data_IF_465166698494
#
_entry.id   IF_465166698494
#
_cell.length_a   1.000
_cell.length_b   1.000
_cell.length_c   1.000
_cell.angle_alpha   90.00
_cell.angle_beta   90.00
_cell.angle_gamma   90.00
#
_symmetry.space_group_name_H-M   'P 1'
#
loop_
_entity.id
_entity.type
_entity.pdbx_description
1 polymer ?
#
# COMPACT_ATOMS: atom_id res chain seq x y z
N UNK A 1 -15.38 38.10 11.67
CA UNK A 1 -15.31 36.88 11.06
C UNK A 1 -14.53 37.16 10.05
N UNK A 2 -13.57 35.99 9.54
CA UNK A 2 -12.54 36.17 8.35
C UNK A 2 -13.17 35.61 7.09
N UNK A 3 -13.69 36.21 6.89
CA UNK A 3 -14.87 35.79 5.87
C UNK A 3 -14.05 35.69 4.46
N UNK A 4 -13.37 36.77 3.99
CA UNK A 4 -12.51 37.08 2.70
C UNK A 4 -11.62 36.35 2.57
N UNK A 5 -10.61 35.89 3.84
CA UNK A 5 -9.86 34.51 4.00
C UNK A 5 -10.11 33.37 3.81
N UNK A 6 -11.34 32.96 3.87
CA UNK A 6 -11.80 31.80 4.15
C UNK A 6 -12.38 31.51 2.55
N UNK A 7 -13.15 32.43 1.37
CA UNK A 7 -12.93 32.59 0.57
C UNK A 7 -12.17 32.12 -0.64
N UNK A 8 -10.43 33.15 -0.26
CA UNK A 8 -9.84 32.53 -0.71
C UNK A 8 -8.83 30.78 -0.17
N UNK A 9 -9.03 30.70 0.54
CA UNK A 9 -9.14 29.63 1.12
C UNK A 9 -9.81 28.33 -0.17
N UNK A 10 -10.59 28.51 0.22
CA UNK A 10 -11.45 27.62 -0.68
C UNK A 10 -11.14 28.03 -2.29
N UNK A 11 -11.02 28.97 -3.02
CA UNK A 11 -10.56 29.05 -4.07
C UNK A 11 -9.43 28.82 -5.14
N UNK A 12 -8.31 28.40 -3.66
CA UNK A 12 -7.03 27.76 -3.59
C UNK A 12 -7.27 26.40 -3.98
N UNK A 13 -8.13 25.75 -3.00
CA UNK A 13 -8.36 24.18 -2.97
C UNK A 13 -9.07 23.84 -3.79
N UNK A 14 -10.13 24.53 -4.42
CA UNK A 14 -10.83 24.25 -5.87
C UNK A 14 -9.73 24.22 -7.07
N UNK A 15 -8.82 25.09 -7.15
CA UNK A 15 -7.97 25.26 -7.96
C UNK A 15 -7.06 24.12 -7.99
N UNK A 16 -6.73 23.68 -6.58
CA UNK A 16 -5.48 22.44 -6.61
C UNK A 16 -5.88 21.09 -6.68
N UNK A 17 -7.40 20.92 -6.64
CA UNK A 17 -8.03 20.04 -6.70
C UNK A 17 -8.58 19.36 -7.91
N UNK A 18 -8.88 20.67 -9.11
CA UNK A 18 -8.98 20.13 -10.16
C UNK A 18 -7.97 19.87 -11.19
N UNK A 19 -6.79 20.61 -10.94
CA UNK A 19 -5.41 20.21 -11.18
C UNK A 19 -4.67 18.63 -11.27
N UNK A 20 -5.46 18.35 -9.36
CA UNK A 20 -5.31 16.90 -9.56
C UNK A 20 -5.71 16.06 -9.75
N UNK A 21 -7.16 16.77 -10.06
CA UNK A 21 -8.11 16.03 -11.12
C UNK A 21 -7.66 15.26 -12.22
N UNK A 22 -7.19 16.47 -12.92
CA UNK A 22 -6.96 16.25 -14.36
C UNK A 22 -5.09 15.64 -14.81
N UNK A 23 -4.78 15.34 -13.52
CA UNK A 23 -3.56 14.69 -13.30
C UNK A 23 -3.55 13.21 -13.17
N UNK A 24 -4.72 13.16 -12.51
CA UNK A 24 -5.03 11.29 -12.39
C UNK A 24 -5.70 11.02 -13.37
N UNK A 25 -6.72 11.80 -14.29
CA UNK A 25 -6.90 11.43 -15.61
C UNK A 25 -5.90 10.45 -16.42
N UNK A 26 -4.95 11.89 -16.67
CA UNK A 26 -3.79 11.35 -17.54
C UNK A 26 -3.13 10.13 -16.92
N UNK A 27 -2.70 10.33 -15.72
CA UNK A 27 -1.95 9.06 -15.11
C UNK A 27 -2.69 7.27 -15.06
N UNK A 28 -4.42 7.43 -14.49
CA UNK A 28 -4.93 6.25 -14.91
C UNK A 28 -5.17 5.81 -16.06
N UNK A 29 -4.71 6.60 -17.29
CA UNK A 29 -4.96 5.88 -18.81
C UNK A 29 -3.53 5.36 -19.18
N UNK A 30 -2.29 5.03 -18.34
CA UNK A 30 -1.44 4.46 -18.24
C UNK A 30 -1.25 3.03 -17.46
N UNK A 31 -2.62 2.81 -16.99
CA UNK A 31 -2.67 2.05 -16.08
C UNK A 31 -2.79 0.52 -17.37
N UNK A 32 -3.54 0.49 -18.45
CA UNK A 32 -4.01 -0.14 -18.89
C UNK A 32 -2.25 -1.06 -19.90
N UNK A 33 -1.52 -0.04 -19.98
CA UNK A 33 -0.27 -0.96 -20.64
C UNK A 33 0.64 -1.80 -19.44
N UNK A 34 0.26 -1.29 -18.44
CA UNK A 34 0.76 -2.21 -16.96
C UNK A 34 0.04 -3.06 -16.87
N UNK A 35 -1.41 -3.03 -16.57
CA UNK A 35 -2.40 -4.45 -16.77
C UNK A 35 -1.81 -5.66 -17.93
N UNK A 36 -1.65 -4.93 -18.86
CA UNK A 36 -1.50 -5.80 -20.16
C UNK A 36 0.10 -6.46 -20.07
N UNK A 37 0.98 -5.62 -19.46
CA UNK A 37 2.66 -6.10 -19.26
C UNK A 37 2.53 -7.40 -18.31
N UNK A 38 1.27 -7.19 -17.36
CA UNK A 38 1.20 -8.09 -16.07
C UNK A 38 0.20 -9.68 -15.90
N UNK A 39 0.04 -9.11 -17.52
CA UNK A 39 -1.05 -10.33 -18.06
C UNK A 39 0.03 -11.22 -18.67
N UNK A 40 1.17 -10.56 -19.52
CA UNK A 40 1.56 -11.66 -20.33
C UNK A 40 2.81 -11.77 -19.60
N UNK A 41 3.11 -11.38 -18.33
CA UNK A 41 4.49 -12.12 -17.83
C UNK A 41 4.10 -13.10 -16.66
N UNK A 42 3.17 -13.09 -15.83
CA UNK A 42 2.80 -13.21 -14.68
C UNK A 42 1.87 -13.75 -14.33
N UNK A 43 1.94 -14.88 -13.52
CA UNK A 43 0.05 -15.41 -13.08
C UNK A 43 -0.76 -14.68 -13.10
N UNK A 44 -2.26 -15.24 -12.72
CA UNK A 44 -3.45 -14.68 -12.48
C UNK A 44 -3.37 -13.72 -11.34
N UNK A 45 -2.95 -14.50 -10.64
CA UNK A 45 -3.18 -14.14 -8.44
C UNK A 45 -2.31 -12.59 -8.67
N UNK A 46 -1.01 -12.23 -9.41
CA UNK A 46 -0.41 -11.60 -9.35
C UNK A 46 -0.94 -10.11 -9.39
N UNK A 47 -2.41 -10.35 -10.90
CA UNK A 47 -3.26 -9.16 -11.15
C UNK A 47 -4.76 -8.92 -11.26
N UNK A 48 -5.41 -10.22 -11.22
CA UNK A 48 -6.56 -10.03 -10.83
C UNK A 48 -7.47 -9.14 -10.40
N UNK A 49 -7.17 -9.09 -8.92
CA UNK A 49 -7.72 -7.90 -7.86
C UNK A 49 -7.11 -6.12 -8.62
N UNK A 50 -5.83 -6.35 -9.93
CA UNK A 50 -6.11 -5.20 -10.50
C UNK A 50 -7.08 -4.91 -11.56
N UNK A 51 -7.41 -5.87 -11.66
CA UNK A 51 -8.47 -5.63 -13.71
C UNK A 51 -9.41 -4.85 -13.25
N UNK A 52 -10.03 -4.21 -12.01
CA UNK A 52 -11.19 -2.95 -11.75
C UNK A 52 -10.45 -1.70 -11.74
N UNK A 53 -9.25 -1.36 -11.52
CA UNK A 53 -8.76 -0.03 -11.21
C UNK A 53 -8.86 0.74 -12.55
N UNK A 54 -8.53 0.58 -13.82
CA UNK A 54 -8.57 1.81 -14.77
C UNK A 54 -10.79 2.06 -14.57
N UNK A 55 -10.93 1.57 -14.75
CA UNK A 55 -12.58 1.41 -14.26
C UNK A 55 -13.16 2.71 -13.16
N UNK A 56 -12.74 1.87 -12.22
CA UNK A 56 -13.04 2.58 -11.00
C UNK A 56 -12.59 4.22 -10.58
N UNK A 57 -10.90 4.54 -11.68
CA UNK A 57 -10.21 5.32 -11.48
C UNK A 57 -10.96 6.24 -12.04
N UNK A 58 -11.53 5.82 -13.50
CA UNK A 58 -11.99 6.89 -14.22
C UNK A 58 -13.56 6.84 -13.45
N UNK A 59 -14.59 6.11 -12.60
CA UNK A 59 -15.27 6.96 -12.19
C UNK A 59 -15.03 7.64 -11.14
N UNK A 60 -14.34 7.47 -9.97
CA UNK A 60 -14.38 8.07 -8.76
C UNK A 60 -13.41 10.03 -9.45
N UNK A 61 -12.82 9.81 -10.70
CA UNK A 61 -12.73 10.96 -11.70
C UNK A 61 -14.31 11.77 -11.77
N UNK A 62 -14.56 11.44 -12.52
CA UNK A 62 -16.00 11.81 -12.70
C UNK A 62 -16.70 12.33 -11.76
N UNK A 63 -16.84 11.25 -10.56
CA UNK A 63 -17.51 11.60 -9.27
C UNK A 63 -16.77 12.73 -8.80
N UNK A 64 -15.48 12.96 -8.69
CA UNK A 64 -14.97 14.30 -7.98
C UNK A 64 -14.97 15.33 -9.02
N UNK A 65 -14.93 15.65 -9.96
CA UNK A 65 -15.56 16.57 -11.03
C UNK A 65 -16.71 16.91 -10.84
N UNK A 66 -17.91 15.85 -10.64
CA UNK A 66 -19.09 16.57 -10.58
C UNK A 66 -18.98 17.42 -9.37
N UNK A 67 -18.23 17.15 -7.96
CA UNK A 67 -18.59 17.73 -6.56
C UNK A 67 -17.40 18.69 -6.62
N UNK A 68 -16.57 18.83 -7.55
CA UNK A 68 -15.64 20.19 -7.62
C UNK A 68 -16.91 21.30 -8.22
N UNK A 69 -17.33 20.72 -9.20
CA UNK A 69 -18.62 22.07 -9.81
C UNK A 69 -19.41 22.44 -8.54
N UNK A 70 -20.05 21.36 -7.87
CA UNK A 70 -20.97 21.68 -6.92
C UNK A 70 -20.35 22.39 -5.62
N UNK A 71 -19.35 22.19 -5.39
CA UNK A 71 -18.40 22.96 -4.27
C UNK A 71 -18.24 24.30 -5.01
N UNK A 72 -17.72 24.55 -6.15
CA UNK A 72 -18.01 26.14 -6.99
C UNK A 72 -19.42 26.74 -6.65
N UNK A 73 -20.05 26.22 -6.87
CA UNK A 73 -21.72 26.53 -6.79
C UNK A 73 -22.19 26.93 -5.29
N UNK A 74 -21.68 26.16 -3.98
CA UNK A 74 -21.52 26.74 -2.94
C UNK A 74 -21.09 27.25 -2.81
N UNK A 75 -19.74 26.79 -3.10
CA UNK A 75 -18.86 28.68 -2.88
C UNK A 75 -19.77 29.70 -3.63
N UNK A 76 -20.10 29.91 -4.32
CA UNK A 76 -20.43 31.46 -5.18
C UNK A 76 -22.09 32.06 -4.61
N UNK A 77 -22.37 31.00 -4.03
CA UNK A 77 -23.40 31.01 -3.09
C UNK A 77 -23.20 31.55 -1.56
N UNK A 78 -22.16 31.52 -1.01
CA UNK A 78 -21.76 31.59 0.23
C UNK A 78 -22.04 30.42 1.29
N UNK A 79 -22.18 29.40 0.75
CA UNK A 79 -22.43 27.92 1.10
C UNK A 79 -21.35 27.72 1.72
N UNK A 80 -20.61 28.23 3.20
CA UNK A 80 -19.57 27.82 3.01
C UNK A 80 -19.01 26.31 3.87
N UNK A 81 -19.81 25.83 4.72
CA UNK A 81 -20.19 24.49 5.16
C UNK A 81 -19.77 23.61 4.11
N UNK A 82 -20.65 23.90 3.33
CA UNK A 82 -21.06 22.51 2.73
C UNK A 82 -19.89 22.52 1.23
N UNK A 83 -19.34 23.98 0.69
CA UNK A 83 -17.99 24.08 -0.03
C UNK A 83 -16.75 22.94 0.79
N UNK A 84 -16.89 23.28 1.90
CA UNK A 84 -15.86 22.37 2.52
C UNK A 84 -15.78 21.29 2.86
N UNK A 85 -17.02 20.87 2.77
CA UNK A 85 -17.74 19.33 3.15
C UNK A 85 -17.23 18.89 1.61
N UNK A 86 -17.63 19.03 0.41
CA UNK A 86 -17.64 18.84 -0.86
C UNK A 86 -16.33 18.48 -1.28
N UNK A 87 -15.60 19.43 -0.85
CA UNK A 87 -13.87 19.58 -0.91
C UNK A 87 -12.96 18.31 -0.75
N UNK A 88 -13.76 18.61 0.69
CA UNK A 88 -13.23 17.01 1.36
C UNK A 88 -13.47 15.75 0.89
N UNK A 89 -14.61 15.63 -0.09
CA UNK A 89 -15.05 14.39 -0.06
C UNK A 89 -14.48 14.26 -1.85
N UNK A 90 -13.97 15.47 -2.48
CA UNK A 90 -12.97 15.56 -3.27
C UNK A 90 -11.96 14.41 -3.48
N UNK A 91 -11.04 15.61 -1.86
CA UNK A 91 -10.07 15.23 -1.70
C UNK A 91 -9.98 13.23 -1.74
N UNK A 92 -10.43 12.72 -1.21
CA UNK A 92 -10.67 11.61 -0.99
C UNK A 92 -10.55 10.52 -1.41
N UNK A 93 -11.75 11.18 -2.74
CA UNK A 93 -11.72 10.20 -3.98
C UNK A 93 -10.09 10.47 -4.97
N UNK A 94 -9.85 11.41 -5.01
CA UNK A 94 -8.77 11.85 -5.61
C UNK A 94 -7.56 10.69 -5.07
N UNK A 95 -7.46 10.86 -3.69
CA UNK A 95 -6.22 10.22 -2.75
C UNK A 95 -6.80 8.74 -3.01
N UNK A 96 -7.80 8.05 -2.92
CA UNK A 96 -8.09 6.39 -3.26
C UNK A 96 -7.57 6.23 -4.50
N UNK A 97 -8.04 7.01 -5.42
CA UNK A 97 -8.13 6.60 -6.88
C UNK A 97 -6.13 7.04 -6.93
N UNK A 98 -5.22 7.50 -6.71
CA UNK A 98 -4.11 8.29 -6.78
C UNK A 98 -3.41 6.98 -5.79
N UNK A 99 -3.84 6.26 -4.84
CA UNK A 99 -3.16 5.26 -4.56
C UNK A 99 -3.23 3.88 -5.27
N UNK A 100 -4.52 3.66 -5.49
CA UNK A 100 -5.11 2.70 -6.52
C UNK A 100 -4.77 2.41 -7.88
N UNK A 101 -4.13 3.42 -8.58
CA UNK A 101 -3.52 3.63 -10.15
C UNK A 101 -2.29 3.88 -9.77
N UNK A 102 -1.50 4.09 -8.82
CA UNK A 102 -0.02 3.89 -8.45
C UNK A 102 0.54 2.42 -7.72
N UNK A 103 -0.56 1.77 -7.31
CA UNK A 103 -0.59 0.57 -7.06
C UNK A 103 -0.39 -0.67 -7.75
N UNK A 104 -0.67 -0.53 -9.33
CA UNK A 104 -1.07 -1.11 -10.38
C UNK A 104 0.68 -1.11 -10.53
N UNK A 105 1.47 0.18 -10.87
CA UNK A 105 2.52 0.46 -11.38
C UNK A 105 3.66 -0.27 -10.38
N UNK A 106 3.61 0.18 -8.84
CA UNK A 106 4.62 -0.31 -7.83
C UNK A 106 4.09 -1.98 -7.93
N UNK A 107 2.86 -2.63 -8.09
CA UNK A 107 3.18 -4.22 -8.28
C UNK A 107 4.08 -4.49 -9.22
N UNK A 108 3.96 -4.32 -11.24
CA UNK A 108 4.69 -4.25 -11.86
C UNK A 108 6.30 -4.82 -11.72
N UNK A 109 6.57 -3.11 -11.41
CA UNK A 109 8.17 -3.11 -10.73
C UNK A 109 8.35 -4.20 -9.56
N UNK A 110 7.67 -4.54 -8.27
CA UNK A 110 8.24 -5.49 -7.80
C UNK A 110 8.49 -6.76 -8.12
N UNK A 111 7.26 -6.98 -8.96
CA UNK A 111 7.20 -8.38 -9.49
C UNK A 111 7.97 -8.35 -10.58
N UNK A 112 8.89 -7.84 -11.37
CA UNK A 112 9.84 -7.66 -11.89
C UNK A 112 11.24 -7.77 -11.06
N UNK A 113 11.28 -6.68 -10.08
CA UNK A 113 12.34 -7.29 -9.05
C UNK A 113 12.61 -8.44 -8.96
N UNK A 114 11.14 -8.71 -8.16
CA UNK A 114 11.38 -10.40 -7.34
C UNK A 114 11.82 -11.34 -8.43
N UNK A 115 10.85 -11.20 -9.90
CA UNK A 115 11.31 -12.44 -10.58
C UNK A 115 12.72 -12.36 -10.97
N UNK A 116 13.59 -11.11 -11.11
CA UNK A 116 15.06 -11.18 -11.51
C UNK A 116 15.44 -11.95 -10.84
N UNK A 117 15.68 -11.36 -9.42
CA UNK A 117 16.33 -12.56 -7.57
C UNK A 117 14.87 -12.67 -6.69
N UNK A 118 14.68 -13.80 -7.09
CA UNK A 118 14.41 -13.78 -5.20
C UNK A 118 14.91 -13.68 -4.32
N UNK A 119 16.18 -14.25 -4.50
CA UNK A 119 17.24 -14.30 -3.35
C UNK A 119 17.54 -13.23 -2.31
N UNK A 120 17.00 -12.05 -3.26
CA UNK A 120 17.82 -11.08 -2.50
C UNK A 120 16.20 -10.87 -0.99
N UNK A 121 14.93 -10.98 -1.66
CA UNK A 121 13.68 -10.65 -0.74
C UNK A 121 13.85 -12.09 0.42
N UNK A 122 14.54 -13.19 0.19
CA UNK A 122 15.01 -14.63 0.90
C UNK A 122 15.79 -14.25 2.01
N UNK A 123 16.91 -13.74 1.73
CA UNK A 123 18.17 -13.78 2.86
C UNK A 123 17.32 -12.39 3.29
N UNK A 124 16.90 -11.16 3.05
CA UNK A 124 16.56 -10.08 3.86
C UNK A 124 15.71 -10.35 4.70
N UNK A 125 14.89 -11.33 4.85
CA UNK A 125 13.73 -12.32 5.59
C UNK A 125 14.61 -12.96 6.25
N UNK A 126 14.85 -14.18 6.04
CA UNK A 126 15.87 -14.83 7.20
C UNK A 126 17.16 -13.98 7.88
N UNK A 127 17.23 -13.31 7.61
CA UNK A 127 18.05 -12.56 8.21
C UNK A 127 17.23 -11.69 9.51
N UNK A 128 16.16 -11.00 9.09
CA UNK A 128 15.11 -10.76 10.00
C UNK A 128 15.15 -11.72 11.33
N UNK A 129 14.72 -12.93 10.71
CA UNK A 129 14.18 -14.03 11.42
C UNK A 129 15.24 -14.14 12.19
N UNK A 130 17.04 -14.70 11.92
CA UNK A 130 17.54 -14.88 12.92
C UNK A 130 17.67 -13.61 13.70
N UNK A 131 18.16 -12.60 13.21
CA UNK A 131 18.50 -11.26 14.53
C UNK A 131 17.57 -11.45 15.31
N UNK A 132 15.87 -11.63 15.29
CA UNK A 132 14.83 -11.93 16.48
C UNK A 132 15.30 -13.11 17.32
N UNK A 133 15.99 -13.91 16.67
CA UNK A 133 16.16 -15.11 17.22
C UNK A 133 17.11 -15.43 18.21
N UNK A 134 18.51 -14.42 17.64
CA UNK A 134 18.96 -13.81 18.53
C UNK A 134 19.18 -13.37 19.74
N UNK A 135 18.21 -12.20 19.48
CA UNK A 135 17.48 -11.43 20.65
C UNK A 135 17.08 -12.23 21.40
N UNK A 136 15.90 -12.61 21.40
CA UNK A 136 14.87 -13.85 21.89
C UNK A 136 15.99 -14.81 23.10
N UNK A 137 17.19 -15.00 22.01
CA UNK A 137 18.16 -15.73 23.51
C UNK A 137 19.08 -15.20 23.94
N UNK A 138 19.61 -13.91 23.86
CA UNK A 138 20.11 -12.99 24.42
C UNK A 138 20.10 -12.82 26.17
N UNK A 139 20.98 -13.24 26.95
CA UNK A 139 21.29 -13.33 28.31
C UNK A 139 20.15 -14.52 28.51
N UNK A 140 19.89 -15.43 28.18
CA UNK A 140 18.97 -17.19 28.63
C UNK A 140 19.80 -18.35 27.93
N UNK A 141 19.57 -19.30 28.65
CA UNK A 141 19.75 -20.45 28.01
C UNK A 141 19.00 -21.25 27.00
N UNK A 142 17.52 -20.58 27.54
CA UNK A 142 16.30 -21.27 27.13
C UNK A 142 15.23 -20.35 26.50
N UNK A 143 15.14 -19.89 25.50
CA UNK A 143 14.31 -18.56 24.88
C UNK A 143 12.65 -18.86 25.21
N UNK A 144 12.07 -17.54 25.79
CA UNK A 144 10.52 -17.40 25.81
C UNK A 144 9.57 -18.36 24.83
N UNK A 145 8.87 -18.72 25.24
CA UNK A 145 8.24 -19.77 24.39
C UNK A 145 6.96 -19.03 23.23
N UNK A 146 6.99 -17.65 24.11
CA UNK A 146 5.97 -16.55 23.48
C UNK A 146 6.75 -15.65 22.64
N UNK A 147 7.98 -15.66 22.41
CA UNK A 147 8.69 -14.95 21.59
C UNK A 147 9.54 -16.25 20.44
N UNK A 148 9.77 -17.45 21.37
CA UNK A 148 10.58 -18.59 19.91
C UNK A 148 9.13 -19.27 19.07
N UNK A 149 8.37 -19.60 19.58
CA UNK A 149 7.23 -20.26 18.58
C UNK A 149 6.61 -19.58 17.21
N UNK A 150 6.57 -17.97 17.64
CA UNK A 150 6.63 -17.40 16.00
C UNK A 150 7.45 -17.41 15.12
N UNK A 151 8.38 -16.97 16.03
CA UNK A 151 9.67 -17.23 14.94
C UNK A 151 10.06 -18.34 14.58
N UNK A 152 9.74 -19.26 15.09
CA UNK A 152 10.24 -20.66 14.37
C UNK A 152 9.31 -20.85 13.29
N UNK A 153 7.92 -20.70 13.69
CA UNK A 153 6.31 -20.36 12.86
C UNK A 153 6.67 -19.57 11.72
N UNK A 154 7.73 -18.73 11.64
CA UNK A 154 8.10 -17.99 10.60
C UNK A 154 8.95 -18.54 9.36
N UNK A 155 10.31 -19.36 10.38
CA UNK A 155 11.17 -20.17 9.73
C UNK A 155 9.99 -20.84 8.31
N UNK A 156 8.63 -21.74 8.81
CA UNK A 156 8.14 -22.92 8.28
C UNK A 156 7.39 -21.70 7.39
N UNK A 157 7.40 -20.84 7.35
CA UNK A 157 6.08 -20.19 6.75
C UNK A 157 7.04 -19.42 5.29
N UNK A 158 8.40 -18.90 5.47
CA UNK A 158 9.42 -18.75 4.75
C UNK A 158 9.91 -19.86 3.88
N UNK A 159 10.14 -21.13 3.90
CA UNK A 159 10.34 -21.98 3.40
C UNK A 159 9.27 -22.66 2.36
N UNK A 160 8.29 -22.54 2.73
CA UNK A 160 6.58 -22.90 2.24
C UNK A 160 6.87 -21.73 1.12
N UNK A 161 7.38 -20.38 1.35
CA UNK A 161 6.84 -19.37 0.26
C UNK A 161 8.23 -19.70 -0.63
N UNK A 162 9.13 -20.10 -0.32
CA UNK A 162 10.28 -20.32 -1.38
C UNK A 162 10.02 -21.63 -1.90
N UNK A 163 9.42 -22.83 -1.34
CA UNK A 163 9.08 -24.02 -1.90
C UNK A 163 8.13 -23.02 -3.57
N UNK A 164 6.96 -22.50 -2.79
CA UNK A 164 6.02 -22.11 -3.95
C UNK A 164 6.66 -21.17 -4.84
N UNK A 165 7.72 -20.91 -5.04
CA UNK A 165 8.37 -20.47 -6.66
C UNK A 165 8.79 -21.13 -7.37
N UNK A 166 8.74 -22.63 -7.04
CA UNK A 166 8.99 -23.67 -7.36
C UNK A 166 7.89 -23.92 -8.90
N UNK A 167 7.88 -24.19 -10.52
CA UNK A 167 7.44 -24.44 -11.79
C UNK A 167 7.37 -22.91 -12.41
N UNK A 168 6.32 -23.19 -13.64
CA UNK A 168 6.47 -22.44 -14.84
C UNK A 168 5.94 -20.84 -14.74
N UNK A 169 5.23 -20.97 -13.43
CA UNK A 169 4.45 -19.38 -13.44
C UNK A 169 4.28 -19.27 -11.71
N UNK A 170 5.31 -19.21 -11.43
CA UNK A 170 5.21 -18.76 -9.87
C UNK A 170 4.26 -17.54 -9.36
N UNK A 171 3.59 -17.62 -8.26
CA UNK A 171 2.93 -16.75 -7.62
C UNK A 171 4.05 -15.76 -6.95
N UNK A 172 4.60 -14.84 -7.59
CA UNK A 172 5.56 -14.21 -7.08
C UNK A 172 4.76 -13.36 -6.05
N UNK A 173 3.47 -13.08 -6.12
CA UNK A 173 2.74 -12.06 -5.20
C UNK A 173 2.37 -12.62 -3.83
N UNK A 174 2.03 -13.83 -3.77
CA UNK A 174 2.26 -14.73 -2.55
C UNK A 174 3.11 -14.13 -2.26
N UNK A 175 4.39 -14.97 -2.73
CA UNK A 175 5.91 -14.92 -2.37
C UNK A 175 5.92 -13.90 -1.49
N UNK A 176 5.79 -12.44 -2.28
CA UNK A 176 6.17 -11.04 -1.85
C UNK A 176 5.10 -10.56 -0.27
N UNK A 177 4.03 -10.82 -0.57
CA UNK A 177 3.05 -11.16 0.74
C UNK A 177 3.36 -11.16 1.59
N UNK A 178 3.85 -13.12 1.38
CA UNK A 178 3.96 -13.53 2.64
C UNK A 178 5.37 -13.04 3.67
N UNK A 179 6.32 -13.03 3.10
CA UNK A 179 7.82 -12.23 3.25
C UNK A 179 7.59 -11.01 3.66
N UNK A 180 6.88 -10.31 3.53
CA UNK A 180 6.16 -9.25 4.22
C UNK A 180 5.49 -9.31 5.29
N UNK A 181 4.61 -10.30 5.39
CA UNK A 181 4.26 -10.60 6.89
C UNK A 181 4.69 -11.38 7.55
N UNK A 182 5.37 -11.76 7.34
CA UNK A 182 6.66 -12.44 8.49
C UNK A 182 7.31 -11.41 8.90
N UNK A 183 7.81 -10.82 8.22
CA UNK A 183 8.87 -9.62 8.60
C UNK A 183 8.00 -8.94 9.98
N UNK A 184 7.32 -7.97 9.40
CA UNK A 184 6.03 -7.95 10.06
C UNK A 184 5.55 -8.91 11.72
N UNK A 185 5.84 -9.72 11.62
CA UNK A 185 5.15 -10.82 12.66
C UNK A 185 6.92 -10.87 13.49
N UNK A 186 8.04 -10.59 12.65
CA UNK A 186 9.30 -11.07 13.33
C UNK A 186 9.20 -9.34 14.05
N UNK A 187 8.38 -8.44 13.55
CA UNK A 187 8.72 -7.29 14.11
C UNK A 187 8.11 -6.89 15.52
N UNK A 188 7.18 -7.53 15.56
CA UNK A 188 6.30 -7.21 16.66
C UNK A 188 6.72 -8.10 17.84
N UNK A 189 7.12 -9.45 17.01
CA UNK A 189 8.42 -9.80 18.31
C UNK A 189 9.45 -9.40 19.04
N UNK A 190 9.92 -8.47 17.78
CA UNK A 190 11.26 -7.79 18.67
C UNK A 190 10.58 -6.71 19.59
N UNK A 191 9.71 -5.89 19.09
CA UNK A 191 8.95 -5.18 19.50
C UNK A 191 8.72 -5.53 21.33
N UNK A 192 7.68 -6.89 21.25
CA UNK A 192 7.72 -7.61 22.41
C UNK A 192 8.65 -7.64 23.22
N UNK A 193 9.73 -8.59 22.57
CA UNK A 193 11.47 -8.87 23.96
C UNK A 193 11.95 -7.91 24.64
N UNK A 194 11.46 -5.99 23.68
CA UNK A 194 12.16 -4.86 24.33
C UNK A 194 11.28 -4.24 24.94
N UNK A 195 9.85 -4.79 24.82
CA UNK A 195 8.95 -4.13 25.77
C UNK A 195 9.60 -4.88 27.41
N UNK A 196 9.52 -6.42 27.45
CA UNK A 196 9.33 -7.25 28.20
C UNK A 196 11.10 -6.81 28.89
N UNK A 197 12.14 -6.62 28.11
CA UNK A 197 12.94 -5.95 28.96
C UNK A 197 13.27 -4.34 29.49
N UNK A 198 12.47 -3.58 28.80
CA UNK A 198 12.29 -2.63 29.08
C UNK A 198 11.07 -1.93 30.50
N UNK A 199 10.44 -2.62 30.33
CA UNK A 199 9.26 -2.72 31.56
C UNK A 199 9.62 -3.84 33.17
N UNK A 200 10.74 -3.87 32.76
CA UNK A 200 12.06 -5.01 34.16
C UNK A 200 13.02 -3.85 34.81
N UNK A 201 12.32 -2.36 34.80
CA UNK A 201 12.93 -1.44 35.42
C UNK A 201 12.18 -0.98 36.56
#
# INVERSE_FOLDING_TARGET
ERLPEKAAEIDRRLVSLRTRAQALTTRAGQVDPVLSELRRRFSAACWQDLQRVPDLAAENVRQAEAKLAEARTARDAQRWPDATSLLSTVRALLNTTDESVSAASDRLQQLNAVAKDPQQEIDRTRFAIRDAQRLAMAGRSTPDPRHARPLDDSVGRLDRAVTSLEGRHPDYWHFLTETAAVRQTVARVVAQIREDRGGVA
#
